data_IF_086947028307
#
_entry.id   IF_086947028307
#
_cell.length_a   1.000
_cell.length_b   1.000
_cell.length_c   1.000
_cell.angle_alpha   90.00
_cell.angle_beta   90.00
_cell.angle_gamma   90.00
#
_symmetry.space_group_name_H-M   'P 1'
#
loop_
_entity.id
_entity.type
_entity.pdbx_description
1 polymer ?
#
# COMPACT_ATOMS: atom_id res chain seq x y z
N UNK A 1 -0.25 28.37 7.73
CA UNK A 1 -1.22 26.81 8.17
C UNK A 1 -1.16 26.13 9.30
N UNK A 2 -2.21 25.74 9.89
CA UNK A 2 -2.50 25.25 11.29
C UNK A 2 -1.48 24.08 10.89
N UNK A 3 -0.72 24.04 12.52
CA UNK A 3 0.26 22.87 11.80
C UNK A 3 -0.47 21.41 11.87
N UNK A 4 -1.59 21.36 12.60
CA UNK A 4 -2.66 20.03 12.78
C UNK A 4 -2.67 19.74 11.38
N UNK A 5 -2.83 20.78 10.50
CA UNK A 5 -3.51 20.75 9.23
C UNK A 5 -2.40 20.55 8.10
N UNK A 6 -1.10 20.73 8.40
CA UNK A 6 0.16 20.34 8.16
C UNK A 6 0.34 19.00 8.32
N UNK A 7 0.26 18.29 9.24
CA UNK A 7 0.51 17.33 9.73
C UNK A 7 -0.48 16.27 8.94
N UNK A 8 -1.58 17.03 9.46
CA UNK A 8 -2.38 15.62 8.13
C UNK A 8 -2.37 15.70 7.11
N UNK A 9 -2.16 16.71 6.00
CA UNK A 9 -1.58 16.69 4.83
C UNK A 9 -0.44 15.59 4.45
N UNK A 10 0.80 15.78 5.43
CA UNK A 10 2.11 14.85 5.74
C UNK A 10 1.93 13.41 5.63
N UNK A 11 0.70 13.14 6.78
CA UNK A 11 0.47 11.51 6.62
C UNK A 11 -0.55 11.13 5.58
N UNK A 12 -1.15 12.19 5.29
CA UNK A 12 -1.79 11.66 3.93
C UNK A 12 -1.51 11.63 2.78
N UNK A 13 -0.23 12.03 2.22
CA UNK A 13 0.40 12.01 1.26
C UNK A 13 1.00 10.71 1.61
N UNK A 14 1.71 10.41 2.55
CA UNK A 14 2.73 9.54 3.14
C UNK A 14 2.10 7.63 3.34
N UNK A 15 0.64 7.73 3.09
CA UNK A 15 -0.09 6.56 3.37
C UNK A 15 -0.44 6.69 1.86
N UNK A 16 -1.25 7.78 1.12
CA UNK A 16 -1.13 7.41 -0.27
C UNK A 16 -0.04 6.52 -1.16
N UNK A 17 1.40 7.50 -0.92
CA UNK A 17 2.17 6.50 -1.80
C UNK A 17 2.88 5.44 -0.70
N UNK A 18 2.34 5.12 0.12
CA UNK A 18 2.67 3.97 0.97
C UNK A 18 1.96 2.52 0.14
N UNK A 19 0.38 3.01 0.01
CA UNK A 19 -0.92 2.04 0.02
C UNK A 19 -0.31 1.74 -2.12
N UNK A 20 0.00 2.64 -2.50
CA UNK A 20 0.21 2.67 -4.14
C UNK A 20 1.29 1.65 -4.23
N UNK A 21 2.91 1.91 -3.04
CA UNK A 21 3.49 1.42 -3.61
C UNK A 21 3.52 0.11 -2.79
N UNK A 22 2.49 -0.57 -2.41
CA UNK A 22 2.16 -2.18 -1.75
C UNK A 22 1.57 -2.65 -2.59
N UNK A 23 0.57 -1.83 -3.38
CA UNK A 23 -0.08 -2.43 -4.55
C UNK A 23 0.78 -2.53 -5.49
N UNK A 24 1.55 -1.91 -6.21
CA UNK A 24 2.89 -2.23 -7.34
C UNK A 24 3.51 -3.61 -6.86
N UNK A 25 3.85 -3.76 -5.22
CA UNK A 25 4.44 -4.72 -5.32
C UNK A 25 4.01 -6.03 -4.93
N UNK A 26 2.36 -5.99 -4.62
CA UNK A 26 1.42 -6.93 -4.99
C UNK A 26 1.67 -7.28 -6.53
N UNK A 27 1.68 -6.67 -7.46
CA UNK A 27 2.58 -6.73 -8.69
C UNK A 27 3.21 -7.26 -9.24
N UNK A 28 4.29 -7.04 -8.33
CA UNK A 28 5.74 -8.00 -8.46
C UNK A 28 5.64 -9.34 -8.07
N UNK A 29 4.56 -9.46 -6.92
CA UNK A 29 4.94 -10.84 -6.29
C UNK A 29 4.17 -11.82 -7.26
N UNK A 30 2.77 -11.04 -8.20
CA UNK A 30 2.04 -11.50 -8.92
C UNK A 30 2.65 -12.04 -10.17
N UNK A 31 3.28 -11.53 -10.42
CA UNK A 31 4.52 -11.64 -11.22
C UNK A 31 5.47 -12.44 -11.38
N UNK A 32 5.96 -12.68 -10.19
CA UNK A 32 7.49 -13.03 -9.29
C UNK A 32 7.92 -12.35 -9.88
N UNK A 33 8.35 -11.13 -10.10
CA UNK A 33 9.02 -10.50 -10.43
C UNK A 33 10.51 -10.30 -9.41
N UNK A 34 11.89 -10.47 -10.09
CA UNK A 34 12.74 -10.81 -8.86
C UNK A 34 13.06 -11.64 -8.42
N UNK A 35 12.20 -13.22 -8.49
CA UNK A 35 11.59 -13.91 -8.13
C UNK A 35 11.42 -14.01 -6.30
N UNK A 36 10.90 -13.08 -6.70
CA UNK A 36 9.87 -12.35 -4.88
C UNK A 36 9.19 -13.52 -4.39
N UNK A 37 8.36 -14.55 -4.74
CA UNK A 37 7.69 -15.52 -4.18
C UNK A 37 8.78 -16.34 -3.39
N UNK A 38 9.87 -16.77 -4.18
CA UNK A 38 10.78 -17.64 -3.70
C UNK A 38 11.78 -16.60 -2.24
N UNK A 39 11.82 -15.52 -2.52
CA UNK A 39 12.89 -14.52 -1.55
C UNK A 39 12.23 -14.31 -0.43
N UNK A 40 10.40 -14.38 -0.37
CA UNK A 40 9.77 -13.83 0.44
C UNK A 40 9.30 -15.27 0.95
N UNK A 41 9.88 -16.16 1.18
CA UNK A 41 9.27 -17.70 1.39
C UNK A 41 7.63 -18.05 1.27
N UNK A 42 7.18 -17.63 0.43
CA UNK A 42 5.62 -17.75 -0.05
C UNK A 42 5.14 -19.19 -0.46
N UNK A 43 3.96 -19.83 0.24
CA UNK A 43 3.97 -20.77 -0.08
C UNK A 43 2.99 -20.95 -1.69
N UNK A 44 2.88 -21.68 -2.42
CA UNK A 44 2.23 -21.53 -3.78
C UNK A 44 0.65 -21.37 -3.40
N UNK A 45 0.12 -22.09 -2.26
CA UNK A 45 -1.06 -22.09 -2.36
C UNK A 45 -1.71 -21.03 -1.76
N UNK A 46 -0.87 -19.94 -0.85
CA UNK A 46 -1.14 -18.88 -0.18
C UNK A 46 -1.11 -17.50 -0.58
N UNK A 47 -0.26 -17.52 -2.09
CA UNK A 47 0.10 -16.60 -3.06
C UNK A 47 -1.07 -15.59 -2.72
N UNK A 48 -2.29 -16.24 -3.45
CA UNK A 48 -3.68 -15.53 -3.57
C UNK A 48 -3.76 -14.65 -2.37
N UNK A 49 -3.88 -15.32 -1.24
CA UNK A 49 -4.47 -14.49 0.12
C UNK A 49 -3.37 -13.35 0.91
N UNK A 50 -1.86 -13.90 0.07
CA UNK A 50 -1.06 -12.18 0.27
C UNK A 50 -0.92 -11.10 -0.89
N UNK A 51 -1.75 -11.36 -2.09
CA UNK A 51 -1.58 -10.44 -3.28
C UNK A 51 -3.28 -9.80 -2.61
N UNK A 52 -4.05 -10.63 -2.12
CA UNK A 52 -5.45 -9.74 -1.57
C UNK A 52 -5.33 -8.85 -0.52
N UNK A 53 -4.79 -9.47 0.54
CA UNK A 53 -4.11 -8.65 1.47
C UNK A 53 -3.41 -7.50 1.14
N UNK A 54 -2.56 -7.66 -0.04
CA UNK A 54 -1.98 -6.38 -0.16
C UNK A 54 -2.53 -5.24 -1.12
N UNK A 55 -3.40 -5.52 -1.78
CA UNK A 55 -4.42 -4.92 -2.55
C UNK A 55 -5.44 -4.34 -1.49
N UNK A 56 -6.03 -5.10 -0.69
CA UNK A 56 -6.71 -4.51 0.03
C UNK A 56 -6.65 -3.33 1.17
N UNK A 57 -5.36 -3.62 1.72
CA UNK A 57 -4.88 -2.67 2.89
C UNK A 57 -4.14 -1.57 1.83
N UNK A 58 -3.63 -2.00 1.12
CA UNK A 58 -3.19 -0.64 -0.10
C UNK A 58 -4.11 0.42 -0.58
N UNK A 59 -5.52 -0.29 -0.42
CA UNK A 59 -6.20 0.47 -0.89
C UNK A 59 -6.96 1.10 0.15
N UNK A 60 -6.94 0.93 1.34
CA UNK A 60 -7.30 1.60 2.23
C UNK A 60 -6.88 2.36 2.57
N UNK A 61 -5.51 1.81 2.24
CA UNK A 61 -4.34 3.09 2.53
C UNK A 61 -4.46 4.58 1.89
N UNK A 62 -4.78 4.31 0.57
CA UNK A 62 -4.71 5.28 -0.34
C UNK A 62 -6.10 6.09 -0.03
N UNK A 63 -7.10 5.44 -0.14
CA UNK A 63 -8.51 6.08 0.60
C UNK A 63 -7.81 6.82 1.61
N UNK A 64 -7.77 6.15 3.12
CA UNK A 64 -7.33 7.17 3.60
C UNK A 64 -6.71 8.48 4.31
N UNK A 65 -4.91 7.88 3.12
CA UNK A 65 -4.69 9.26 2.92
C UNK A 65 -4.63 10.07 1.83
N UNK A 66 -5.83 10.15 1.00
CA UNK A 66 -6.77 11.30 0.27
C UNK A 66 -7.59 11.79 1.37
N UNK A 67 -8.01 11.14 1.94
CA UNK A 67 -9.20 11.91 2.84
C UNK A 67 -8.10 12.67 4.03
N UNK A 68 -7.16 12.86 4.58
CA UNK A 68 -6.01 13.11 5.15
C UNK A 68 -5.75 14.73 4.27
N UNK A 69 -5.36 14.01 3.35
CA UNK A 69 -4.49 15.38 2.45
C UNK A 69 -5.94 16.37 2.19
N UNK A 70 -7.15 15.84 2.02
CA UNK A 70 -8.46 16.83 1.91
C UNK A 70 -9.02 17.68 2.98
N UNK A 71 -8.90 17.00 4.24
CA UNK A 71 -8.96 17.32 5.47
C UNK A 71 -8.71 19.41 5.33
N UNK A 72 -9.85 20.19 5.77
CA UNK A 72 -10.48 21.45 5.41
C UNK A 72 -9.83 21.52 6.55
#
# INVERSE_FOLDING_TARGET
>A
MNSKKLLSRIIGVTQTAIGGAIMLFAFFIFYNIFDLQIALGFPAEAIGLYLWTFIIFGLLSVISGLLLFNET
#
